data_IF_133617825708
#
_entry.id   IF_133617825708
#
_cell.length_a   1.000
_cell.length_b   1.000
_cell.length_c   1.000
_cell.angle_alpha   90.00
_cell.angle_beta   90.00
_cell.angle_gamma   90.00
#
_symmetry.space_group_name_H-M   'P 1'
#
loop_
_entity.id
_entity.type
_entity.pdbx_description
1 polymer ?
#
# COMPACT_ATOMS: atom_id res chain seq x y z
N UNK A 1 -46.46 -38.57 -39.77
CA UNK A 1 -45.89 -39.63 -40.15
C UNK A 1 -44.93 -39.92 -40.71
N UNK A 2 -44.00 -40.58 -39.42
CA UNK A 2 -43.45 -41.73 -40.39
C UNK A 2 -42.49 -42.29 -40.95
N UNK A 3 -41.38 -42.82 -40.30
CA UNK A 3 -40.52 -43.57 -40.83
C UNK A 3 -40.17 -43.88 -41.93
N UNK A 4 -38.97 -43.85 -41.98
CA UNK A 4 -37.56 -45.17 -41.41
C UNK A 4 -37.20 -45.95 -43.19
N UNK A 5 -35.78 -46.13 -42.90
CA UNK A 5 -35.49 -47.49 -43.40
C UNK A 5 -33.80 -47.29 -44.04
N UNK A 6 -32.91 -47.41 -43.45
CA UNK A 6 -32.25 -48.86 -43.73
C UNK A 6 -31.44 -49.38 -44.56
N UNK A 7 -29.97 -49.72 -44.31
CA UNK A 7 -29.43 -50.90 -44.85
C UNK A 7 -27.67 -50.63 -44.27
N UNK A 8 -27.22 -51.50 -43.37
CA UNK A 8 -26.97 -52.41 -43.28
C UNK A 8 -25.48 -52.96 -44.12
N UNK A 9 -24.62 -53.49 -44.01
CA UNK A 9 -23.91 -54.72 -43.31
C UNK A 9 -22.52 -54.19 -43.01
N UNK A 10 -21.69 -54.63 -41.87
CA UNK A 10 -21.85 -55.91 -41.42
C UNK A 10 -20.50 -56.22 -41.92
N UNK A 11 -19.17 -56.94 -41.06
CA UNK A 11 -19.21 -57.78 -39.74
C UNK A 11 -17.59 -58.22 -39.80
N UNK A 12 -17.92 -58.25 -38.29
CA UNK A 12 -16.75 -59.18 -37.91
C UNK A 12 -15.19 -59.97 -38.07
N UNK A 13 -14.71 -60.17 -36.90
CA UNK A 13 -14.98 -60.92 -35.69
C UNK A 13 -13.40 -61.01 -34.98
N UNK A 14 -13.14 -60.96 -33.36
CA UNK A 14 -12.96 -61.69 -32.38
C UNK A 14 -11.79 -62.47 -31.95
N UNK A 15 -10.87 -61.59 -30.67
CA UNK A 15 -11.29 -62.05 -29.91
C UNK A 15 -10.64 -63.32 -29.37
N UNK A 16 -9.23 -63.16 -27.96
CA UNK A 16 -9.21 -64.41 -27.34
C UNK A 16 -8.22 -63.55 -26.25
N UNK A 17 -8.55 -64.60 -25.10
CA UNK A 17 -7.84 -64.00 -23.61
C UNK A 17 -7.37 -65.64 -23.25
N UNK A 18 -6.61 -64.88 -22.06
CA UNK A 18 -6.06 -65.94 -21.05
C UNK A 18 -4.73 -66.25 -20.95
N UNK A 19 -3.67 -66.25 -20.10
CA UNK A 19 -3.22 -67.50 -18.93
C UNK A 19 -1.73 -67.75 -19.43
N UNK A 20 -1.01 -67.93 -18.70
CA UNK A 20 -0.59 -67.49 -17.04
C UNK A 20 1.15 -68.00 -16.91
N UNK A 21 1.29 -67.33 -15.54
CA UNK A 21 2.34 -67.82 -14.29
C UNK A 21 4.02 -68.21 -15.05
N UNK A 22 4.51 -67.56 -14.29
CA UNK A 22 5.98 -67.30 -13.31
C UNK A 22 7.48 -67.51 -13.14
N UNK A 23 7.24 -66.32 -11.99
CA UNK A 23 8.48 -66.40 -11.11
C UNK A 23 9.87 -66.29 -11.41
N UNK A 24 10.33 -65.49 -11.22
CA UNK A 24 11.88 -65.01 -10.37
C UNK A 24 11.97 -64.36 -9.73
N UNK A 25 12.64 -64.51 -8.37
CA UNK A 25 13.36 -63.72 -7.53
C UNK A 25 14.43 -62.77 -8.13
N UNK A 26 14.69 -61.93 -7.40
CA UNK A 26 16.03 -61.61 -7.53
C UNK A 26 15.85 -59.97 -6.40
N UNK A 27 15.76 -59.23 -5.48
CA UNK A 27 16.95 -59.14 -4.63
C UNK A 27 17.90 -58.23 -3.99
N UNK A 28 17.16 -58.08 -2.95
CA UNK A 28 17.26 -57.01 -1.67
C UNK A 28 18.71 -56.24 -1.38
N UNK A 29 19.01 -55.08 -1.67
CA UNK A 29 19.95 -53.88 -1.76
C UNK A 29 19.65 -52.89 -1.28
N UNK A 30 19.60 -52.98 0.30
CA UNK A 30 19.41 -51.56 0.70
C UNK A 30 20.94 -51.08 1.58
N UNK A 31 21.13 -49.80 0.50
CA UNK A 31 22.11 -49.23 1.14
C UNK A 31 22.12 -48.44 2.32
N UNK A 32 23.12 -48.46 3.47
CA UNK A 32 22.79 -47.98 4.60
C UNK A 32 22.63 -45.94 4.75
N UNK A 33 21.31 -45.55 5.09
CA UNK A 33 21.38 -43.63 5.18
C UNK A 33 22.78 -43.88 6.22
N UNK A 34 23.43 -42.74 6.39
CA UNK A 34 24.47 -42.05 7.36
C UNK A 34 23.31 -41.82 8.87
N UNK A 35 23.76 -41.94 9.45
CA UNK A 35 23.05 -41.42 10.82
C UNK A 35 23.63 -40.49 11.37
N UNK A 36 22.60 -39.02 10.86
CA UNK A 36 22.53 -38.00 11.65
C UNK A 36 22.25 -37.68 13.09
N UNK A 37 22.80 -37.60 14.22
CA UNK A 37 23.06 -37.82 15.16
C UNK A 37 22.06 -36.39 15.80
N UNK A 38 21.16 -36.82 16.12
CA UNK A 38 20.31 -35.44 17.09
C UNK A 38 20.93 -34.79 18.53
N UNK A 39 21.84 -34.04 18.20
CA UNK A 39 22.46 -32.62 19.64
C UNK A 39 21.48 -32.39 19.81
N UNK A 40 20.18 -32.64 21.53
CA UNK A 40 19.43 -31.64 21.87
C UNK A 40 20.19 -30.18 21.77
N UNK A 41 19.59 -29.42 21.02
CA UNK A 41 20.00 -27.79 21.22
C UNK A 41 19.44 -27.37 22.22
N UNK A 42 20.10 -26.87 23.35
CA UNK A 42 19.25 -26.21 24.50
C UNK A 42 19.12 -24.86 23.74
N UNK A 43 17.85 -24.84 24.16
CA UNK A 43 17.17 -23.29 23.98
C UNK A 43 17.43 -21.98 24.70
N UNK A 44 18.43 -21.21 24.34
CA UNK A 44 18.79 -19.99 24.79
C UNK A 44 17.57 -19.32 24.58
N UNK A 45 17.00 -18.37 25.41
CA UNK A 45 16.16 -17.53 25.85
C UNK A 45 16.12 -16.03 24.62
N UNK A 46 15.47 -15.81 24.10
CA UNK A 46 15.25 -14.69 22.98
C UNK A 46 15.69 -13.19 23.96
N UNK A 47 16.64 -12.20 23.50
CA UNK A 47 17.36 -11.39 24.07
C UNK A 47 16.14 -10.26 24.22
N UNK A 48 16.07 -9.86 25.87
CA UNK A 48 14.85 -8.72 26.00
C UNK A 48 15.22 -7.56 25.27
N UNK A 49 14.15 -6.86 24.99
CA UNK A 49 14.41 -5.57 24.55
C UNK A 49 14.81 -4.47 25.04
N UNK A 50 15.39 -3.55 24.99
CA UNK A 50 16.74 -2.60 25.35
C UNK A 50 15.95 -1.96 26.63
N UNK A 51 16.28 -1.37 27.97
CA UNK A 51 15.56 -0.84 28.59
C UNK A 51 16.02 0.19 28.61
N UNK A 52 14.96 1.58 28.82
CA UNK A 52 15.52 2.71 28.51
C UNK A 52 15.91 3.35 30.01
N UNK A 53 16.77 3.65 30.25
CA UNK A 53 17.49 4.59 31.64
C UNK A 53 16.74 5.60 31.84
N UNK A 54 15.45 5.48 32.41
CA UNK A 54 14.94 6.44 33.31
C UNK A 54 15.70 7.24 34.33
N UNK A 55 16.43 8.22 34.15
CA UNK A 55 16.88 8.89 35.07
C UNK A 55 16.29 10.38 35.89
N UNK A 56 16.32 9.28 37.11
CA UNK A 56 15.83 10.31 38.13
C UNK A 56 16.62 12.02 38.03
N UNK A 57 16.11 12.95 37.64
CA UNK A 57 16.51 14.48 38.38
C UNK A 57 15.16 15.17 38.53
N UNK A 58 14.92 14.96 39.84
CA UNK A 58 13.81 16.06 40.79
C UNK A 58 14.38 17.70 40.60
N UNK A 59 13.16 17.77 39.41
CA UNK A 59 13.61 19.73 39.44
C UNK A 59 11.72 19.67 39.94
N UNK A 60 11.69 20.66 41.25
CA UNK A 60 10.31 20.84 41.67
C UNK A 60 10.47 22.26 40.64
N UNK A 61 9.17 21.78 39.81
CA UNK A 61 8.34 23.49 38.91
C UNK A 61 7.02 23.18 39.32
N UNK A 62 6.76 24.39 39.81
CA UNK A 62 5.52 24.76 40.61
C UNK A 62 4.25 24.42 39.62
N UNK A 63 3.48 23.45 39.86
CA UNK A 63 2.55 23.46 38.73
C UNK A 63 1.11 24.16 38.70
N UNK A 64 1.31 24.93 38.01
CA UNK A 64 0.55 25.83 37.97
C UNK A 64 -0.36 25.00 36.62
N UNK A 65 -1.94 24.84 37.79
CA UNK A 65 -2.84 24.35 36.94
C UNK A 65 -4.08 24.96 36.18
N UNK A 66 -2.88 24.82 35.12
CA UNK A 66 -4.30 25.04 33.95
C UNK A 66 -4.70 23.98 33.81
N UNK A 67 -5.97 23.93 33.53
CA UNK A 67 -7.28 22.91 32.86
C UNK A 67 -7.45 23.54 31.80
N UNK A 68 -6.21 23.10 30.79
CA UNK A 68 -6.58 22.48 29.31
C UNK A 68 -7.83 20.82 29.53
N UNK A 69 -8.65 20.80 28.58
CA UNK A 69 -8.96 19.66 28.62
C UNK A 69 -7.92 19.16 27.15
N UNK A 70 -7.55 17.91 27.54
CA UNK A 70 -6.68 17.03 26.58
C UNK A 70 -7.77 16.53 25.52
N UNK A 71 -8.41 17.17 24.42
CA UNK A 71 -9.13 17.15 23.49
C UNK A 71 -8.50 16.41 22.98
N UNK A 72 -9.73 14.89 21.79
CA UNK A 72 -8.70 14.08 20.88
C UNK A 72 -8.94 14.92 19.92
N UNK A 73 -9.21 16.57 19.92
CA UNK A 73 -9.13 16.99 18.64
C UNK A 73 -7.87 18.08 18.78
N UNK A 74 -7.76 18.53 19.86
CA UNK A 74 -6.35 19.30 19.89
C UNK A 74 -5.84 19.34 18.43
N UNK A 75 -5.14 20.81 17.66
CA UNK A 75 -4.62 20.79 16.44
C UNK A 75 -2.73 20.59 17.23
N UNK A 76 -2.46 19.33 15.60
CA UNK A 76 -1.09 19.18 16.11
C UNK A 76 -0.22 20.48 15.79
N UNK A 77 1.10 20.80 16.62
CA UNK A 77 1.77 21.80 16.15
C UNK A 77 2.44 21.78 14.96
N UNK A 78 2.15 22.03 13.74
CA UNK A 78 3.17 22.11 12.35
C UNK A 78 4.18 22.51 12.31
N UNK A 79 4.65 23.03 13.12
CA UNK A 79 5.60 24.41 12.99
C UNK A 79 7.31 24.02 12.55
N UNK A 80 7.27 22.55 12.52
CA UNK A 80 8.88 21.75 12.71
C UNK A 80 8.55 20.76 12.02
N UNK A 81 7.80 20.36 10.82
CA UNK A 81 7.38 19.07 10.36
C UNK A 81 8.65 18.80 9.30
N UNK A 82 9.51 19.50 8.99
CA UNK A 82 10.94 18.61 8.62
C UNK A 82 11.57 19.91 8.08
N UNK A 83 13.10 19.99 8.29
CA UNK A 83 14.23 20.87 7.76
C UNK A 83 14.85 20.63 6.74
N UNK A 84 14.51 20.00 6.12
CA UNK A 84 15.00 18.75 4.84
C UNK A 84 14.95 20.24 3.64
N UNK A 85 15.56 19.83 2.97
CA UNK A 85 15.52 20.61 1.71
C UNK A 85 14.89 20.22 0.81
N UNK A 86 13.85 20.62 -0.15
CA UNK A 86 12.66 20.51 -1.00
C UNK A 86 13.71 19.08 -2.18
N UNK A 87 13.18 18.34 -2.48
CA UNK A 87 13.36 17.21 -3.41
C UNK A 87 12.68 18.22 -4.38
N UNK A 88 13.58 17.95 -6.08
CA UNK A 88 13.39 18.76 -7.11
C UNK A 88 13.45 17.64 -8.12
N UNK A 89 13.09 17.89 -9.22
CA UNK A 89 13.40 17.28 -10.57
C UNK A 89 15.01 17.14 -11.05
N UNK A 90 15.30 18.42 -10.44
CA UNK A 90 17.12 18.32 -10.39
C UNK A 90 17.67 17.69 -9.80
N UNK A 91 17.02 17.90 -8.28
CA UNK A 91 17.62 16.78 -7.09
C UNK A 91 17.38 16.04 -7.79
N UNK A 92 16.36 15.12 -8.44
CA UNK A 92 16.74 13.35 -9.06
C UNK A 92 17.23 13.30 -10.25
N UNK A 93 17.73 14.06 -10.91
CA UNK A 93 18.53 13.97 -12.13
C UNK A 93 19.99 14.07 -11.40
N UNK A 94 20.16 15.19 -10.45
CA UNK A 94 21.47 14.61 -10.42
C UNK A 94 21.59 13.21 -9.28
N UNK A 95 21.13 12.63 -8.37
CA UNK A 95 21.07 11.84 -8.20
C UNK A 95 21.02 10.51 -9.00
N UNK A 96 20.14 10.69 -9.76
CA UNK A 96 20.53 9.55 -11.28
C UNK A 96 21.98 9.61 -11.92
N UNK A 97 22.60 10.84 -11.94
CA UNK A 97 23.52 11.12 -12.62
C UNK A 97 25.04 10.48 -11.89
N UNK A 98 24.82 10.56 -10.53
CA UNK A 98 25.28 10.34 -9.15
C UNK A 98 25.94 8.98 -9.51
N UNK A 99 24.60 8.37 -9.78
CA UNK A 99 24.35 6.57 -9.53
C UNK A 99 23.59 6.73 -7.88
N UNK A 100 23.25 7.64 -7.66
CA UNK A 100 22.64 7.65 -5.92
C UNK A 100 21.17 7.14 -6.13
N UNK A 101 20.50 5.94 -5.42
CA UNK A 101 19.46 4.94 -5.77
C UNK A 101 18.20 6.50 -5.09
N UNK A 102 17.46 6.72 -5.58
CA UNK A 102 16.12 7.63 -5.61
C UNK A 102 15.02 6.40 -5.08
N UNK A 103 14.76 6.87 -3.42
CA UNK A 103 13.70 5.92 -3.11
C UNK A 103 12.33 6.87 -2.96
N UNK A 104 11.25 5.97 -3.32
CA UNK A 104 9.98 6.36 -3.61
C UNK A 104 8.61 5.38 -2.88
N UNK A 105 8.13 6.04 -2.14
CA UNK A 105 6.73 5.04 -1.38
C UNK A 105 5.86 5.88 -2.10
N UNK A 106 4.38 4.85 -1.85
CA UNK A 106 3.15 5.74 -2.13
C UNK A 106 2.91 5.94 -0.53
N UNK A 107 1.89 6.92 -0.83
CA UNK A 107 1.02 7.36 0.36
C UNK A 107 -0.15 7.67 -0.13
N UNK A 108 -1.20 7.58 1.41
CA UNK A 108 -2.66 8.04 0.56
C UNK A 108 -3.34 8.64 1.88
N UNK A 109 -2.71 9.16 2.69
CA UNK A 109 -3.48 10.27 3.63
C UNK A 109 -2.25 11.00 4.76
N UNK A 110 -3.23 11.97 5.32
CA UNK A 110 -2.15 12.95 6.07
C UNK A 110 -1.22 12.38 6.72
N UNK A 111 -1.66 11.40 7.52
CA UNK A 111 -0.01 10.53 8.35
C UNK A 111 0.90 9.65 7.82
N UNK A 112 0.23 9.01 6.25
CA UNK A 112 1.38 8.12 5.61
C UNK A 112 2.32 9.38 5.26
N UNK A 113 2.05 9.74 4.21
CA UNK A 113 2.50 11.18 3.87
C UNK A 113 4.07 11.86 4.42
N UNK A 114 3.53 12.01 6.33
CA UNK A 114 4.73 12.81 6.83
C UNK A 114 4.83 11.85 7.33
N UNK A 115 4.70 10.10 7.69
CA UNK A 115 5.89 9.34 8.05
C UNK A 115 6.82 9.16 6.64
N UNK A 116 5.98 9.01 5.74
CA UNK A 116 7.29 9.48 4.31
C UNK A 116 8.11 10.29 4.27
N UNK A 117 7.63 11.64 4.29
CA UNK A 117 8.71 12.52 4.03
C UNK A 117 9.51 12.74 5.48
N UNK A 118 9.18 12.51 6.84
CA UNK A 118 10.26 12.24 8.04
C UNK A 118 11.33 11.51 7.83
N UNK A 119 10.77 10.12 7.27
CA UNK A 119 11.69 9.14 6.56
C UNK A 119 12.93 9.77 5.56
N UNK A 120 12.73 10.64 4.92
CA UNK A 120 13.26 11.31 3.81
C UNK A 120 13.10 11.05 2.74
N UNK A 121 12.10 10.42 2.72
CA UNK A 121 11.80 9.67 1.13
C UNK A 121 11.89 10.80 -0.13
N UNK A 122 12.64 10.30 -1.27
CA UNK A 122 13.05 11.36 -1.98
C UNK A 122 11.68 11.49 -2.90
N UNK A 123 10.69 11.28 -3.18
CA UNK A 123 9.29 10.87 -3.90
C UNK A 123 8.20 9.76 -3.02
N UNK A 124 7.17 11.16 -2.88
CA UNK A 124 5.99 10.41 -2.65
C UNK A 124 5.46 10.37 -3.46
N UNK A 125 4.24 8.93 -3.69
CA UNK A 125 3.51 8.62 -4.78
C UNK A 125 1.78 8.96 -4.33
N UNK A 126 0.95 9.49 -4.17
CA UNK A 126 -0.32 9.45 -4.46
C UNK A 126 -0.83 8.46 -5.44
N UNK A 127 -0.37 6.98 -5.19
CA UNK A 127 -0.87 6.30 -6.41
C UNK A 127 -2.14 5.62 -6.38
N UNK A 128 -2.83 5.21 -7.67
CA UNK A 128 -4.46 4.50 -7.77
C UNK A 128 -4.43 3.15 -7.25
N UNK A 129 -3.34 2.48 -6.85
CA UNK A 129 -3.08 0.99 -5.48
C UNK A 129 -3.90 1.72 -4.75
N UNK A 130 -4.25 2.82 -3.99
CA UNK A 130 -4.85 3.59 -3.29
C UNK A 130 -6.59 3.02 -3.48
N UNK A 131 -6.87 2.31 -4.83
CA UNK A 131 -8.30 1.58 -4.92
C UNK A 131 -8.41 0.20 -4.44
N UNK A 132 -7.37 -0.51 -4.06
CA UNK A 132 -7.59 -1.59 -3.24
C UNK A 132 -7.02 -1.65 -2.06
N UNK A 133 -5.81 -0.73 -1.91
CA UNK A 133 -5.08 -1.05 -0.38
C UNK A 133 -5.75 0.28 0.50
N UNK A 134 -6.16 1.33 0.31
CA UNK A 134 -6.42 1.98 0.95
C UNK A 134 -8.78 2.10 0.93
N UNK A 135 -9.10 2.04 0.02
CA UNK A 135 -10.60 1.90 -0.35
C UNK A 135 -11.06 0.70 -0.41
N UNK A 136 -10.65 -0.47 -0.42
CA UNK A 136 -11.10 -1.79 -0.57
C UNK A 136 -11.52 -2.47 -2.03
N UNK A 137 -11.25 -1.12 -2.89
CA UNK A 137 -12.22 -1.92 -4.32
C UNK A 137 -11.70 -3.24 -4.66
N UNK A 138 -12.51 -3.78 -5.59
CA UNK A 138 -11.32 -4.98 -6.31
C UNK A 138 -10.27 -4.82 -7.07
N UNK A 139 -10.13 -3.41 -7.57
CA UNK A 139 -8.76 -3.14 -8.83
C UNK A 139 -9.30 -1.81 -8.67
N UNK A 140 -7.54 -1.16 -9.74
CA UNK A 140 -7.32 0.78 -9.70
C UNK A 140 -8.42 1.07 -10.55
N UNK A 141 -9.32 0.33 -11.51
CA UNK A 141 -10.08 0.90 -12.23
C UNK A 141 -11.49 1.99 -11.68
N UNK A 142 -11.53 1.28 -10.77
CA UNK A 142 -13.09 1.96 -10.06
C UNK A 142 -12.69 3.45 -9.39
N UNK A 143 -11.39 3.74 -9.27
CA UNK A 143 -11.17 4.93 -8.72
C UNK A 143 -10.95 6.00 -9.61
N UNK A 144 -12.19 7.47 -8.85
CA UNK A 144 -12.10 8.42 -10.01
C UNK A 144 -11.01 9.69 -9.55
N UNK A 145 -10.88 10.05 -10.47
CA UNK A 145 -10.44 11.65 -10.48
C UNK A 145 -10.56 12.38 -8.99
N UNK A 146 -11.68 12.70 -8.38
CA UNK A 146 -11.78 13.33 -7.11
C UNK A 146 -11.13 12.80 -6.10
N UNK A 147 -11.36 11.23 -6.17
CA UNK A 147 -10.90 10.14 -5.37
C UNK A 147 -9.31 11.01 -5.10
N UNK A 148 -8.10 10.71 -6.27
CA UNK A 148 -6.98 11.04 -6.29
C UNK A 148 -6.94 12.44 -5.77
N UNK A 149 -7.63 13.41 -6.20
CA UNK A 149 -7.78 15.03 -5.61
C UNK A 149 -8.26 14.82 -4.15
N UNK A 150 -8.74 13.76 -3.55
CA UNK A 150 -9.05 14.40 -2.26
C UNK A 150 -7.87 13.52 -1.27
N UNK A 151 -7.49 12.64 -1.52
CA UNK A 151 -6.37 11.93 -1.10
C UNK A 151 -4.72 12.69 -1.18
N UNK A 152 -4.53 12.92 -2.56
CA UNK A 152 -3.42 14.12 -3.18
C UNK A 152 -3.87 15.15 -1.88
N UNK A 153 -4.52 16.02 -1.68
CA UNK A 153 -4.60 17.10 -1.15
C UNK A 153 -4.10 16.52 0.60
N UNK A 154 -4.44 15.02 1.20
CA UNK A 154 -4.44 14.60 2.19
C UNK A 154 -2.94 14.84 2.32
N UNK A 155 -2.56 13.73 1.65
CA UNK A 155 -0.68 13.41 1.56
C UNK A 155 -0.07 14.90 1.29
N UNK A 156 -0.49 16.05 0.80
CA UNK A 156 0.19 17.25 0.44
C UNK A 156 0.40 17.96 2.12
N UNK A 157 -0.73 18.01 2.85
CA UNK A 157 -0.51 18.41 4.07
C UNK A 157 0.35 17.87 4.85
N UNK A 158 1.38 17.25 5.13
CA UNK A 158 2.01 16.16 5.53
C UNK A 158 3.68 16.03 4.78
N UNK A 159 3.41 15.87 3.32
CA UNK A 159 4.42 15.83 2.48
C UNK A 159 5.06 17.70 2.31
N UNK A 160 6.17 17.95 2.79
CA UNK A 160 7.07 19.09 3.36
C UNK A 160 8.48 19.18 2.08
N UNK A 161 9.06 18.48 2.12
CA UNK A 161 10.20 17.98 1.20
C UNK A 161 10.41 17.35 0.37
N UNK A 162 9.56 15.97 0.07
CA UNK A 162 9.53 14.93 -1.10
C UNK A 162 8.89 15.71 -2.12
N UNK A 163 9.22 15.09 -3.25
CA UNK A 163 8.46 14.73 -4.55
C UNK A 163 7.34 14.66 -4.78
N UNK A 164 6.75 15.12 -4.98
CA UNK A 164 5.02 14.82 -4.52
C UNK A 164 4.32 14.41 -5.87
N UNK A 165 4.11 12.82 -6.29
CA UNK A 165 3.79 12.68 -7.72
C UNK A 165 2.16 12.33 -7.22
N UNK A 166 0.82 12.43 -8.11
CA UNK A 166 -0.24 11.72 -8.31
C UNK A 166 -0.45 11.01 -9.46
N UNK A 167 -0.97 10.31 -9.36
CA UNK A 167 -1.78 9.20 -10.75
C UNK A 167 -2.51 10.06 -11.29
N UNK A 168 -2.56 10.01 -12.57
CA UNK A 168 -3.69 9.87 -13.50
C UNK A 168 -4.34 8.59 -13.41
N UNK A 169 -5.64 8.38 -12.96
CA UNK A 169 -6.63 7.14 -12.93
C UNK A 169 -6.68 6.89 -14.44
N UNK A 170 -7.82 5.70 -14.67
CA UNK A 170 -7.96 5.34 -15.72
C UNK A 170 -9.21 6.47 -16.11
N UNK A 171 -9.55 6.28 -17.14
CA UNK A 171 -10.51 7.15 -17.77
C UNK A 171 -9.94 8.57 -17.87
N UNK A 172 -9.03 9.23 -16.97
CA UNK A 172 -8.78 10.53 -16.96
C UNK A 172 -7.77 11.20 -18.20
N UNK A 173 -6.92 10.80 -18.92
CA UNK A 173 -6.44 10.79 -19.49
C UNK A 173 -6.40 10.18 -21.00
N UNK A 174 -7.25 9.28 -21.51
CA UNK A 174 -7.50 8.54 -22.61
C UNK A 174 -8.25 8.80 -23.54
N UNK A 175 -8.98 9.97 -23.46
CA UNK A 175 -9.71 10.24 -24.49
C UNK A 175 -9.46 11.45 -25.44
N UNK A 176 -8.16 11.78 -24.93
CA UNK A 176 -7.71 13.32 -25.81
C UNK A 176 -6.53 14.19 -24.88
N UNK A 177 -5.68 14.50 -25.40
CA UNK A 177 -4.67 15.59 -24.67
C UNK A 177 -5.03 16.20 -23.93
N UNK A 178 -6.15 17.15 -24.43
CA UNK A 178 -6.67 17.97 -23.51
C UNK A 178 -7.50 17.73 -22.30
N UNK A 179 -8.27 16.52 -22.18
CA UNK A 179 -8.50 15.82 -21.32
C UNK A 179 -7.21 15.72 -20.50
N UNK A 180 -6.52 14.56 -20.60
CA UNK A 180 -5.02 14.55 -20.02
C UNK A 180 -4.69 15.60 -19.60
N UNK A 181 -4.71 16.77 -19.78
CA UNK A 181 -4.11 18.05 -19.43
C UNK A 181 -4.98 18.65 -18.50
N UNK A 182 -6.63 18.81 -18.38
CA UNK A 182 -7.54 19.30 -17.49
C UNK A 182 -7.07 18.70 -16.22
N UNK A 183 -6.76 17.27 -16.13
CA UNK A 183 -7.01 16.47 -15.22
C UNK A 183 -5.14 16.22 -14.82
N UNK A 184 -4.07 16.80 -15.29
CA UNK A 184 -3.16 17.31 -14.35
C UNK A 184 -3.05 18.19 -13.92
N UNK A 185 -3.76 19.66 -14.65
CA UNK A 185 -3.79 20.77 -14.39
C UNK A 185 -4.69 20.66 -12.45
N UNK A 186 -5.46 19.80 -13.16
CA UNK A 186 -6.44 19.83 -11.65
C UNK A 186 -5.39 18.82 -10.65
N UNK A 187 -4.48 17.87 -10.68
CA UNK A 187 -3.37 17.24 -9.69
C UNK A 187 -2.57 18.10 -9.57
N UNK A 188 -2.43 19.00 -10.28
CA UNK A 188 -1.22 19.94 -9.86
C UNK A 188 -1.82 20.94 -8.45
N UNK A 189 -2.88 22.11 -9.44
CA UNK A 189 -3.46 23.39 -8.94
C UNK A 189 -4.61 22.91 -7.55
N UNK A 190 -5.19 21.88 -7.48
CA UNK A 190 -6.00 21.45 -6.51
C UNK A 190 -5.57 20.46 -5.63
N UNK A 191 -4.71 19.31 -6.26
CA UNK A 191 -4.24 18.21 -5.66
C UNK A 191 -3.53 18.71 -5.19
N UNK A 192 -2.21 19.57 -5.27
CA UNK A 192 -1.29 20.25 -4.55
C UNK A 192 -0.20 19.34 -5.11
N UNK A 193 -0.12 18.36 -5.99
CA UNK A 193 1.13 17.55 -6.47
C UNK A 193 2.23 18.30 -7.55
N UNK A 194 3.32 18.04 -7.37
CA UNK A 194 4.66 18.28 -8.29
C UNK A 194 4.42 17.89 -9.50
N UNK A 195 4.16 16.42 -9.44
CA UNK A 195 4.28 16.24 -10.87
C UNK A 195 3.36 15.08 -10.77
N UNK A 196 2.69 14.60 -12.15
CA UNK A 196 1.38 13.46 -12.35
C UNK A 196 2.35 11.88 -13.12
N UNK A 197 1.66 10.85 -12.45
CA UNK A 197 2.40 9.64 -13.18
C UNK A 197 0.92 9.47 -13.96
N UNK A 198 1.54 8.66 -15.27
CA UNK A 198 0.68 8.36 -16.50
C UNK A 198 1.11 6.98 -17.22
N UNK A 199 -0.07 5.87 -17.43
CA UNK A 199 0.22 4.45 -17.82
C UNK A 199 0.73 4.52 -19.52
N UNK A 200 1.16 4.06 -19.94
CA UNK A 200 1.48 4.17 -21.29
C UNK A 200 2.71 3.75 -21.89
N UNK A 201 2.92 3.54 -23.15
CA UNK A 201 4.55 3.22 -24.01
C UNK A 201 4.12 4.67 -24.62
N UNK A 202 4.43 3.90 -25.89
CA UNK A 202 4.72 4.84 -27.12
C UNK A 202 3.40 5.26 -27.87
N UNK A 203 2.11 4.96 -27.42
CA UNK A 203 0.88 5.14 -27.67
C UNK A 203 0.49 6.52 -26.94
N UNK A 204 1.20 6.55 -25.57
CA UNK A 204 0.67 7.69 -24.63
C UNK A 204 2.17 8.94 -24.71
N UNK A 205 2.90 8.71 -25.80
CA UNK A 205 4.31 9.83 -25.53
C UNK A 205 3.33 10.86 -26.26
N UNK A 206 2.78 11.14 -27.11
CA UNK A 206 2.10 11.99 -27.66
C UNK A 206 1.14 13.01 -26.54
N UNK A 207 0.38 12.22 -25.79
CA UNK A 207 0.01 13.24 -24.49
C UNK A 207 0.97 13.68 -23.35
N UNK A 208 1.78 12.61 -23.14
CA UNK A 208 3.30 12.93 -21.89
C UNK A 208 3.62 14.19 -22.75
N UNK A 209 3.98 14.84 -23.87
CA UNK A 209 4.22 15.76 -24.67
C UNK A 209 3.31 16.78 -24.46
N UNK A 210 2.64 17.35 -24.54
CA UNK A 210 1.67 17.75 -24.62
C UNK A 210 1.58 18.34 -23.45
N UNK A 211 1.28 17.36 -21.99
CA UNK A 211 1.18 17.68 -20.75
C UNK A 211 3.14 18.31 -20.55
N UNK A 212 3.96 17.60 -20.90
CA UNK A 212 5.12 18.87 -20.57
C UNK A 212 5.75 19.32 -20.81
N UNK A 213 4.41 19.88 -22.32
CA UNK A 213 5.44 21.34 -23.01
C UNK A 213 4.18 22.52 -22.30
N UNK A 214 3.64 21.89 -21.38
CA UNK A 214 2.89 22.96 -20.43
C UNK A 214 3.33 23.27 -18.66
N UNK A 215 4.79 22.57 -18.79
CA UNK A 215 5.63 22.47 -17.26
C UNK A 215 5.06 21.78 -16.08
N UNK A 216 4.41 20.70 -16.58
CA UNK A 216 3.72 19.97 -15.71
C UNK A 216 5.14 18.56 -16.08
N UNK A 217 5.39 18.36 -15.20
CA UNK A 217 6.65 16.66 -14.69
C UNK A 217 5.70 16.20 -14.97
N UNK A 218 6.38 15.23 -16.00
CA UNK A 218 5.57 13.57 -15.64
C UNK A 218 6.36 13.01 -15.80
N UNK A 219 6.05 11.77 -14.76
CA UNK A 219 6.39 10.32 -14.61
C UNK A 219 5.68 9.28 -15.36
N UNK A 220 6.45 8.68 -16.55
CA UNK A 220 5.81 7.67 -16.88
C UNK A 220 5.82 6.18 -16.58
N UNK A 221 4.98 5.36 -16.82
CA UNK A 221 4.89 3.82 -16.36
C UNK A 221 4.69 3.19 -17.18
N UNK A 222 5.58 2.20 -17.70
CA UNK A 222 5.73 1.23 -18.71
C UNK A 222 5.96 -0.56 -18.05
N UNK A 223 5.86 -1.52 -18.79
CA UNK A 223 5.86 -2.82 -18.55
C UNK A 223 3.93 -3.29 -18.02
N UNK A 224 4.22 -3.54 -16.66
CA UNK A 224 2.61 -4.02 -16.41
C UNK A 224 1.81 -2.89 -15.80
N UNK A 225 0.83 -2.09 -16.59
CA UNK A 225 0.34 -1.09 -16.41
C UNK A 225 -1.20 -1.62 -15.87
N UNK A 226 -1.46 -1.73 -14.63
CA UNK A 226 -2.65 -1.96 -13.75
C UNK A 226 -3.38 -1.40 -14.21
N UNK A 227 -3.99 -0.60 -14.98
CA UNK A 227 -5.27 0.50 -15.41
C UNK A 227 -5.44 -0.81 -16.66
N UNK A 228 -4.31 -1.55 -17.28
CA UNK A 228 -4.74 -2.16 -18.27
C UNK A 228 -4.23 -3.94 -18.34
N UNK A 229 -4.97 -3.98 -17.02
CA UNK A 229 -4.82 -5.52 -16.66
C UNK A 229 -6.03 -6.62 -17.67
N UNK A 230 -7.21 -5.79 -18.08
CA UNK A 230 -8.20 -6.79 -18.55
C UNK A 230 -7.50 -6.92 -19.93
N UNK A 231 -6.74 -6.13 -20.70
CA UNK A 231 -6.16 -6.28 -22.17
C UNK A 231 -4.79 -6.69 -21.78
N UNK A 232 -4.37 -6.77 -20.53
CA UNK A 232 -2.80 -7.70 -20.66
C UNK A 232 -3.18 -8.66 -20.06
N UNK A 233 -4.25 -9.55 -19.69
CA UNK A 233 -4.93 -11.03 -19.15
C UNK A 233 -4.71 -11.16 -17.94
N UNK A 234 -4.36 -10.00 -17.16
CA UNK A 234 -4.39 -9.82 -15.64
C UNK A 234 -3.10 -9.66 -14.94
N UNK A 235 -2.17 -9.86 -14.03
CA UNK A 235 -1.15 -9.27 -13.28
C UNK A 235 -0.06 -10.26 -13.75
N UNK A 236 0.13 -10.28 -15.24
CA UNK A 236 1.25 -11.22 -15.46
C UNK A 236 2.92 -10.10 -16.05
N UNK A 237 3.80 -10.92 -15.17
CA UNK A 237 5.52 -10.54 -15.59
C UNK A 237 5.57 -10.25 -17.15
N UNK A 238 5.86 -9.34 -17.41
CA UNK A 238 6.16 -9.00 -18.77
C UNK A 238 7.40 -8.84 -19.25
N UNK A 239 7.66 -8.39 -20.96
CA UNK A 239 9.09 -8.90 -21.71
C UNK A 239 9.80 -9.67 -21.26
N UNK A 240 9.35 -10.74 -21.38
CA UNK A 240 9.99 -12.28 -21.21
C UNK A 240 10.66 -12.81 -22.48
N UNK A 241 10.61 -12.12 -23.48
CA UNK A 241 11.35 -12.52 -25.17
C UNK A 241 11.45 -11.50 -25.28
N UNK A 242 12.77 -11.63 -26.32
CA UNK A 242 13.44 -10.50 -27.10
C UNK A 242 12.74 -9.66 -28.12
N UNK A 243 11.64 -9.97 -28.33
CA UNK A 243 10.65 -9.24 -28.98
C UNK A 243 9.87 -8.42 -27.78
N UNK A 244 9.61 -8.52 -26.69
CA UNK A 244 8.82 -8.04 -26.24
C UNK A 244 9.61 -7.21 -25.09
N UNK A 245 11.11 -7.40 -24.92
CA UNK A 245 11.67 -6.51 -24.26
C UNK A 245 11.67 -5.58 -25.22
N UNK A 246 12.36 -6.06 -26.34
CA UNK A 246 12.56 -4.89 -27.26
C UNK A 246 11.76 -3.57 -27.70
N UNK A 247 10.30 -3.77 -27.31
CA UNK A 247 9.38 -3.25 -27.48
C UNK A 247 9.09 -2.52 -25.68
N UNK A 248 9.42 -2.34 -24.93
CA UNK A 248 9.40 -1.92 -23.39
C UNK A 248 10.85 -1.08 -24.15
N UNK A 249 11.69 -1.48 -24.64
CA UNK A 249 13.05 -0.77 -24.86
C UNK A 249 12.34 0.81 -25.78
N UNK A 250 11.74 0.34 -26.80
CA UNK A 250 10.95 1.55 -27.78
C UNK A 250 9.74 2.15 -27.09
N UNK A 251 9.07 1.82 -25.89
CA UNK A 251 8.28 2.20 -25.21
C UNK A 251 9.15 3.41 -24.25
N UNK A 252 10.33 2.75 -23.92
CA UNK A 252 10.62 3.57 -22.84
C UNK A 252 11.78 4.92 -23.44
N UNK A 253 12.21 4.51 -24.27
CA UNK A 253 12.74 5.64 -25.26
C UNK A 253 11.60 6.79 -25.85
N UNK A 254 10.28 5.92 -26.42
CA UNK A 254 9.25 6.69 -26.58
C UNK A 254 8.97 8.17 -25.45
N UNK A 255 8.69 7.39 -24.42
CA UNK A 255 8.25 8.35 -23.03
C UNK A 255 9.31 9.35 -23.11
N UNK A 256 10.39 9.13 -23.09
CA UNK A 256 11.41 9.67 -22.75
C UNK A 256 11.85 10.91 -23.16
N UNK A 257 11.54 10.75 -24.95
CA UNK A 257 11.90 12.09 -26.25
C UNK A 257 10.12 12.98 -26.31
N UNK A 258 9.10 11.99 -25.25
CA UNK A 258 8.18 12.84 -25.03
C UNK A 258 8.63 14.12 -24.04
N UNK A 259 9.57 13.81 -23.05
CA UNK A 259 10.10 14.78 -22.16
C UNK A 259 9.67 14.42 -20.66
N UNK A 260 9.32 13.08 -20.57
CA UNK A 260 9.59 12.11 -19.10
C UNK A 260 10.27 12.44 -18.37
N UNK A 261 10.15 12.64 -17.08
CA UNK A 261 11.24 13.37 -16.38
C UNK A 261 11.76 11.53 -15.84
N UNK A 262 11.51 10.70 -15.73
CA UNK A 262 11.61 9.03 -15.43
C UNK A 262 10.54 8.36 -15.89
N UNK A 263 10.60 7.05 -15.39
CA UNK A 263 9.95 5.94 -16.23
C UNK A 263 9.60 4.77 -14.77
N UNK A 264 8.86 4.26 -14.29
CA UNK A 264 8.41 3.27 -13.65
C UNK A 264 8.51 1.96 -14.76
N UNK A 265 9.30 0.98 -13.96
CA UNK A 265 9.11 -0.31 -14.78
C UNK A 265 8.58 -1.03 -13.72
N UNK A 266 7.20 -1.83 -14.23
CA UNK A 266 6.63 -2.75 -13.18
C UNK A 266 6.51 -4.13 -13.59
N UNK A 267 7.15 -5.28 -13.01
CA UNK A 267 7.50 -6.59 -13.29
C UNK A 267 7.60 -6.97 -14.39
N UNK A 268 9.00 -6.20 -14.89
CA UNK A 268 9.73 -6.61 -15.79
C UNK A 268 11.12 -7.47 -15.30
N UNK A 269 11.64 -8.88 -15.95
CA UNK A 269 13.05 -9.24 -15.66
C UNK A 269 14.07 -8.62 -15.31
N UNK A 270 14.97 -8.66 -14.41
CA UNK A 270 15.96 -7.65 -13.78
C UNK A 270 17.34 -7.39 -14.81
N UNK A 271 17.60 -7.88 -15.60
CA UNK A 271 18.32 -8.12 -16.74
C UNK A 271 17.75 -7.09 -17.79
N UNK A 272 16.44 -7.15 -18.40
CA UNK A 272 15.69 -6.34 -19.07
C UNK A 272 15.43 -5.15 -18.53
N UNK A 273 14.81 -5.11 -17.22
CA UNK A 273 15.01 -3.41 -16.86
C UNK A 273 16.39 -2.40 -16.80
N UNK A 274 17.69 -3.20 -16.18
CA UNK A 274 18.57 -3.32 -15.99
C UNK A 274 19.15 -2.68 -17.60
N UNK A 275 19.18 -3.25 -18.69
CA UNK A 275 19.75 -3.30 -19.71
C UNK A 275 18.86 -1.67 -20.56
N UNK A 276 17.38 -1.74 -19.87
CA UNK A 276 16.72 -0.49 -20.48
C UNK A 276 17.35 0.62 -19.27
N UNK A 277 17.58 0.91 -18.42
CA UNK A 277 18.45 1.45 -17.34
C UNK A 277 19.21 2.08 -18.19
N UNK A 278 20.18 1.51 -18.76
CA UNK A 278 21.74 1.58 -18.90
C UNK A 278 21.35 2.28 -20.46
N UNK A 279 20.27 2.35 -21.25
CA UNK A 279 20.15 3.30 -22.39
C UNK A 279 18.96 4.56 -22.54
N UNK A 280 18.42 4.63 -21.40
CA UNK A 280 17.88 5.94 -20.96
C UNK A 280 18.67 6.65 -20.64
N UNK A 281 18.56 8.19 -20.67
CA UNK A 281 19.26 9.47 -20.24
C UNK A 281 17.91 10.00 -18.81
N UNK A 282 16.99 9.40 -18.65
CA UNK A 282 16.41 9.03 -17.48
C UNK A 282 16.28 8.52 -16.16
N UNK A 283 16.25 9.09 -15.02
CA UNK A 283 15.88 7.54 -14.21
C UNK A 283 14.62 7.18 -14.34
N UNK A 284 15.10 5.57 -13.98
CA UNK A 284 14.18 4.46 -14.12
C UNK A 284 13.80 3.97 -12.69
N UNK A 285 12.62 4.09 -12.47
CA UNK A 285 11.50 3.22 -10.60
C UNK A 285 11.23 2.09 -10.93
N UNK A 286 12.39 0.92 -10.07
CA UNK A 286 11.81 -0.26 -10.15
C UNK A 286 10.67 -0.73 -9.08
N UNK A 287 10.05 -1.32 -9.71
CA UNK A 287 8.77 -2.10 -8.64
C UNK A 287 8.57 -3.66 -9.22
N UNK A 288 9.39 -5.05 -8.46
CA UNK A 288 9.66 -6.14 -9.34
C UNK A 288 10.19 -6.26 -10.64
N UNK A 289 11.16 -5.35 -10.92
CA UNK A 289 12.20 -4.80 -12.04
C UNK A 289 13.95 -4.99 -11.26
N UNK A 290 14.01 -5.77 -10.27
CA UNK A 290 15.08 -6.17 -9.69
C UNK A 290 15.88 -4.65 -9.07
N UNK A 291 17.30 -4.62 -8.89
CA UNK A 291 17.98 -3.41 -8.19
C UNK A 291 18.61 -2.59 -9.14
N UNK A 292 18.79 -3.53 -10.90
CA UNK A 292 19.29 -2.56 -11.80
C UNK A 292 18.80 -1.21 -12.09
N UNK A 293 17.46 -0.97 -12.11
CA UNK A 293 16.63 0.62 -12.07
C UNK A 293 17.31 1.63 -11.36
N UNK A 294 17.32 2.70 -11.61
CA UNK A 294 17.83 4.05 -10.77
C UNK A 294 17.25 4.24 -9.44
N UNK A 295 15.94 3.81 -9.14
CA UNK A 295 15.25 4.06 -7.59
C UNK A 295 14.24 2.43 -7.92
N UNK A 296 13.72 2.79 -6.52
CA UNK A 296 12.87 1.80 -6.38
C UNK A 296 11.23 2.48 -5.76
N UNK A 297 10.02 1.79 -6.21
CA UNK A 297 8.66 1.94 -5.17
C UNK A 297 8.46 0.79 -4.62
N UNK A 298 7.48 0.95 -3.48
CA UNK A 298 6.41 0.19 -2.95
C UNK A 298 5.54 0.75 -2.74
N UNK A 299 4.41 0.00 -3.00
CA UNK A 299 3.17 0.05 -1.77
C UNK A 299 3.25 -0.14 -0.24
N UNK A 300 3.40 1.67 0.05
CA UNK A 300 3.41 1.67 1.60
C UNK A 300 2.65 0.82 2.91
N UNK A 301 1.35 0.30 2.34
CA UNK A 301 0.50 -0.57 3.13
C UNK A 301 1.27 -1.88 3.14
N UNK A 302 1.54 -2.41 1.89
CA UNK A 302 2.27 -3.70 1.36
C UNK A 302 3.59 -4.01 1.75
N UNK A 303 4.24 -2.75 2.17
CA UNK A 303 6.00 -3.02 2.64
C UNK A 303 6.08 -2.74 4.35
N UNK A 304 4.75 -2.23 5.06
CA UNK A 304 4.12 -1.98 6.06
C UNK A 304 3.93 -3.45 6.98
N UNK A 305 3.09 -4.27 6.47
CA UNK A 305 2.69 -5.61 6.28
C UNK A 305 1.27 -5.12 7.22
N UNK A 306 0.38 -3.56 6.58
CA UNK A 306 -0.68 -3.34 7.43
C UNK A 306 -2.06 -3.91 6.34
N UNK A 307 -2.35 -5.13 6.12
CA UNK A 307 -3.36 -6.17 5.99
C UNK A 307 -2.97 -7.47 6.57
N UNK A 308 -4.96 -7.92 6.45
CA UNK A 308 -4.90 -9.26 7.07
C UNK A 308 -4.19 -10.42 6.75
N UNK A 309 -4.14 -11.44 7.63
CA UNK A 309 -3.26 -12.62 7.34
C UNK A 309 -3.95 -13.68 5.84
N UNK A 310 -3.10 -13.81 4.78
CA UNK A 310 -3.72 -14.36 4.31
C UNK A 310 -4.32 -13.38 2.66
N UNK A 311 -3.69 -12.20 2.60
CA UNK A 311 -3.89 -11.16 1.74
C UNK A 311 -2.60 -12.03 0.79
N UNK A 312 -3.12 -12.11 -0.65
CA UNK A 312 -2.03 -11.55 -1.31
C UNK A 312 -1.48 -11.16 -1.93
N UNK A 313 0.29 -10.83 -1.35
CA UNK A 313 1.43 -10.28 -1.68
C UNK A 313 2.08 -10.57 -3.20
N UNK A 314 2.41 -9.42 -4.07
CA UNK A 314 3.10 -9.96 -4.98
C UNK A 314 4.78 -10.27 -4.75
N UNK A 315 5.14 -11.37 -5.38
CA UNK A 315 6.67 -12.03 -5.10
C UNK A 315 7.54 -10.87 -4.92
N UNK A 316 7.49 -9.67 -5.14
CA UNK A 316 8.80 -8.41 -5.10
C UNK A 316 8.97 -7.54 -4.25
N UNK A 317 7.27 -7.16 -2.81
CA UNK A 317 7.28 -6.66 -2.18
C UNK A 317 7.99 -7.46 -1.15
N UNK A 318 8.83 -6.95 -0.48
CA UNK A 318 9.31 -7.38 1.28
C UNK A 318 8.71 -6.71 1.99
N UNK A 319 8.08 -7.32 2.75
CA UNK A 319 7.53 -6.72 4.30
C UNK A 319 8.45 -6.45 5.11
N UNK A 320 8.54 -5.29 6.06
CA UNK A 320 9.34 -5.03 6.75
C UNK A 320 8.91 -4.78 7.59
N UNK A 321 8.02 -4.19 8.12
CA UNK A 321 7.45 -4.64 9.62
C UNK A 321 5.33 -5.60 9.33
N UNK A 322 5.03 -5.41 10.38
CA UNK A 322 3.76 -5.98 10.48
C UNK A 322 2.54 -5.13 11.38
N UNK A 323 2.60 -4.46 10.97
CA UNK A 323 1.16 -3.06 11.44
C UNK A 323 0.38 -3.26 11.63
N UNK A 324 -0.36 -4.42 10.63
CA UNK A 324 -1.82 -5.14 10.87
C UNK A 324 -1.78 -6.08 12.52
N UNK A 325 -1.18 -6.32 12.66
CA UNK A 325 -0.89 -7.23 14.17
C UNK A 325 -0.65 -6.46 14.96
N UNK A 326 0.41 -5.83 15.25
CA UNK A 326 -0.03 -4.53 16.06
C UNK A 326 -0.72 -3.83 16.54
N UNK A 327 -1.42 -3.26 15.27
CA UNK A 327 -2.55 -2.68 15.65
C UNK A 327 -3.87 -3.54 15.64
N UNK A 328 -3.94 -5.12 15.46
CA UNK A 328 -4.83 -6.19 16.00
C UNK A 328 -4.45 -5.87 17.58
N UNK A 329 -3.49 -6.17 18.05
CA UNK A 329 -2.96 -6.59 19.56
C UNK A 329 -3.66 -5.09 20.34
N UNK A 330 -3.66 -4.27 20.07
CA UNK A 330 -3.76 -2.92 20.72
C UNK A 330 -4.77 -2.77 20.32
N UNK A 331 -6.10 -3.08 19.66
CA UNK A 331 -7.06 -2.81 19.66
C UNK A 331 -7.75 -4.00 20.93
N UNK A 332 -7.26 -5.18 20.51
CA UNK A 332 -8.09 -6.06 21.41
C UNK A 332 -7.61 -5.78 23.24
N UNK A 333 -6.47 -5.51 23.14
CA UNK A 333 -6.11 -5.00 24.42
C UNK A 333 -6.93 -3.86 25.10
N UNK A 334 -7.37 -2.45 24.27
CA UNK A 334 -8.07 -1.53 24.63
C UNK A 334 -10.03 -2.05 24.44
N UNK A 335 -9.86 -3.12 23.86
CA UNK A 335 -11.35 -4.16 24.47
C UNK A 335 -11.73 -4.63 25.26
N UNK A 336 -10.32 -5.04 25.92
CA UNK A 336 -10.52 -6.20 27.13
C UNK A 336 -10.76 -5.52 27.81
N UNK A 337 -9.51 -4.07 28.26
CA UNK A 337 -8.92 -3.13 29.50
C UNK A 337 -10.54 -2.66 29.46
N UNK A 338 -11.51 -1.93 28.91
CA UNK A 338 -12.84 -1.43 29.08
C UNK A 338 -13.86 -2.68 29.45
N UNK A 339 -14.08 -3.50 28.74
CA UNK A 339 -14.58 -4.68 29.42
C UNK A 339 -14.35 -4.77 30.79
N UNK A 340 -13.04 -5.12 31.30
CA UNK A 340 -12.34 -4.97 32.54
C UNK A 340 -12.75 -4.06 33.66
N UNK A 341 -13.40 -2.92 32.83
CA UNK A 341 -13.12 -1.76 33.67
C UNK A 341 -12.05 -1.16 34.18
N UNK A 342 -10.93 -1.21 33.30
CA UNK A 342 -9.54 -1.11 33.88
C UNK A 342 -9.10 0.48 33.24
N UNK A 343 -9.88 0.08 31.68
CA UNK A 343 -10.25 1.46 30.92
C UNK A 343 -11.39 2.12 30.92
N UNK A 344 -11.24 3.43 31.30
CA UNK A 344 -10.43 4.32 32.19
C UNK A 344 -9.90 4.32 33.42
N UNK A 345 -8.23 4.58 33.31
CA UNK A 345 -7.57 4.39 34.50
C UNK A 345 -7.83 5.84 35.00
N UNK A 346 -7.98 6.41 36.31
CA UNK A 346 -7.30 7.49 36.89
C UNK A 346 -6.59 8.24 37.01
N UNK A 347 -5.82 8.57 35.77
CA UNK A 347 -5.29 9.14 34.79
C UNK A 347 -5.97 9.70 33.98
N UNK A 348 -6.52 8.73 33.20
CA UNK A 348 -7.29 9.18 31.93
C UNK A 348 -8.66 10.11 32.43
N UNK A 349 -8.91 10.42 33.85
CA UNK A 349 -10.23 10.92 34.16
C UNK A 349 -10.01 12.89 35.20
N UNK A 350 -11.01 13.26 34.71
CA UNK A 350 -10.74 14.36 35.29
C UNK A 350 -11.62 14.25 36.82
N UNK A 351 -10.92 14.64 37.93
CA UNK A 351 -11.41 15.35 39.62
C UNK A 351 -12.13 16.07 39.52
N UNK A 352 -12.84 16.01 40.01
CA UNK A 352 -14.24 16.65 40.90
C UNK A 352 -14.17 16.85 42.22
N UNK A 353 -14.37 17.81 42.74
CA UNK A 353 -14.42 18.39 44.39
C UNK A 353 -15.39 17.11 45.24
N UNK A 354 -15.51 16.76 45.89
CA UNK A 354 -15.77 15.26 46.93
C UNK A 354 -17.74 16.00 47.16
N UNK A 355 -17.29 17.39 47.56
CA UNK A 355 -19.11 18.10 47.71
C UNK A 355 -20.25 18.26 46.22
N UNK A 356 -19.41 18.41 45.33
CA UNK A 356 -19.78 18.60 44.04
C UNK A 356 -20.78 17.43 43.78
N UNK A 357 -19.71 16.24 43.93
CA UNK A 357 -20.47 14.70 43.41
C UNK A 357 -21.51 14.59 44.69
N UNK A 358 -21.11 15.37 46.13
CA UNK A 358 -22.36 14.89 47.08
C UNK A 358 -24.19 16.06 46.41
N UNK A 359 -23.81 16.61 46.47
CA UNK A 359 -24.64 17.20 45.76
C UNK A 359 -25.48 16.69 44.43
N UNK A 360 -24.65 16.73 43.82
CA UNK A 360 -25.14 16.20 42.55
C UNK A 360 -25.94 14.64 42.55
N UNK A 361 -25.41 13.84 43.25
CA UNK A 361 -26.12 12.80 44.27
C UNK A 361 -27.56 12.63 44.63
N UNK A 362 -27.83 13.91 45.12
CA UNK A 362 -29.18 13.84 45.96
C UNK A 362 -30.27 14.11 44.73
N UNK A 363 -29.55 15.48 43.59
CA UNK A 363 -30.12 15.15 42.43
C UNK A 363 -30.56 14.42 41.56
N UNK A 364 -29.95 13.09 41.64
CA UNK A 364 -30.23 12.41 40.89
C UNK A 364 -31.14 11.42 41.68
N UNK A 365 -31.16 11.06 42.79
CA UNK A 365 -32.19 10.60 43.27
C UNK A 365 -33.74 10.71 43.54
N UNK A 366 -33.79 12.47 43.82
CA UNK A 366 -34.97 13.18 43.66
C UNK A 366 -35.43 13.05 42.12
N UNK A 367 -34.83 12.84 41.34
CA UNK A 367 -34.72 13.07 39.73
C UNK A 367 -35.53 11.56 39.68
N UNK A 368 -34.94 10.22 39.99
CA UNK A 368 -35.11 8.90 40.12
C UNK A 368 -36.95 8.81 40.39
N UNK A 369 -37.31 9.36 42.12
CA UNK A 369 -38.69 9.50 42.26
C UNK A 369 -39.22 10.26 41.49
N UNK A 370 -39.18 11.30 41.13
CA UNK A 370 -39.89 12.04 39.77
C UNK A 370 -40.19 11.24 38.61
N UNK A 371 -39.23 10.71 38.51
CA UNK A 371 -39.90 9.80 37.14
C UNK A 371 -40.78 8.08 37.38
N UNK A 372 -40.08 7.48 38.72
CA UNK A 372 -41.14 6.34 38.96
C UNK A 372 -42.69 6.89 39.42
N UNK A 373 -42.56 7.90 39.96
CA UNK A 373 -43.84 8.52 40.24
C UNK A 373 -44.81 8.77 38.58
N UNK A 374 -43.90 9.27 37.84
CA UNK A 374 -44.41 9.76 36.39
C UNK A 374 -44.75 8.26 35.30
N UNK A 375 -44.29 7.39 36.08
CA UNK A 375 -44.52 6.15 35.50
C UNK A 375 -44.96 5.17 35.84
N UNK A 376 -45.31 5.38 37.10
CA UNK A 376 -46.92 5.02 38.25
C UNK A 376 -48.36 5.42 37.57
N UNK A 377 -48.27 6.96 37.58
CA UNK A 377 -49.40 7.80 37.20
C UNK A 377 -49.50 7.16 35.57
N UNK A 378 -48.66 7.06 34.91
CA UNK A 378 -48.95 6.29 33.29
C UNK A 378 -49.58 5.19 33.49
N UNK A 379 -49.00 4.45 34.31
CA UNK A 379 -49.69 2.66 34.22
C UNK A 379 -50.90 2.65 34.69
N UNK A 380 -51.39 3.73 35.38
CA UNK A 380 -52.76 4.04 36.37
C UNK A 380 -54.09 4.43 35.13
N UNK A 381 -53.78 5.47 34.11
CA UNK A 381 -54.61 5.71 33.15
C UNK A 381 -54.65 4.22 32.02
N UNK A 382 -53.68 3.12 31.52
CA UNK A 382 -54.52 2.52 30.96
C UNK A 382 -54.66 0.86 31.95
#
# INVERSE_FOLDING_TARGET
>A
MSLAALRRTGSTASRLQRTASSSLQRGLLIAPQPHLQYTPRHSTPAPSPPQLPFGSSAHHAKFHTSTQAASAHAPMALSDLSTRKKVTINTLRKMYEKGEKITMITAHDFPSGLLADQAGIDVVLVGDSLAMVGLGMEDTNQISLDDMLHHSRAVARGVRSAFLVADLPMGSYELSHQQALQSSIALVQKGRATSVKIEGGKEIAPTISAITTMGIPVLAHIGLTPQRQGSLGGFVVQSKTAAAASKLLSDALAVQDAGAWGVVLEAVPADVARLVTEALDIPTIGIGAGEGTSGQVLVQIDMLGNFPAGRFLPKFVKKYADVFEVSRAAINEYKDEVKAGKYPAVEHTYPVKEQEVVAFKQIVEQRKTEIEASKQRRRSYE
#
